data_IF_817461575717
#
_entry.id   IF_817461575717
#
_cell.length_a   1.000
_cell.length_b   1.000
_cell.length_c   1.000
_cell.angle_alpha   90.00
_cell.angle_beta   90.00
_cell.angle_gamma   90.00
#
_symmetry.space_group_name_H-M   'P 1'
#
loop_
_entity.id
_entity.type
_entity.pdbx_description
1 polymer ?
#
# COMPACT_ATOMS: atom_id res chain seq x y z
N UNK A 1 -14.39 51.17 52.73
CA UNK A 1 -13.98 51.60 51.05
C UNK A 1 -12.47 51.11 50.99
N UNK A 2 -12.10 50.89 49.92
CA UNK A 2 -10.84 50.40 49.66
C UNK A 2 -10.59 48.75 50.00
N UNK A 3 -10.92 47.90 49.22
CA UNK A 3 -10.08 46.87 48.62
C UNK A 3 -8.76 47.36 47.67
N UNK A 4 -7.85 46.22 47.36
CA UNK A 4 -7.72 45.22 47.42
C UNK A 4 -6.41 44.50 47.05
N UNK A 5 -5.71 43.76 47.33
CA UNK A 5 -4.30 43.11 47.17
C UNK A 5 -3.76 42.90 45.79
N UNK A 6 -2.81 43.17 45.71
CA UNK A 6 -1.97 43.30 43.99
C UNK A 6 -2.10 41.52 44.04
N UNK A 7 -2.67 40.84 43.67
CA UNK A 7 -2.28 39.79 42.41
C UNK A 7 -1.72 40.09 41.22
N UNK A 8 -0.38 39.71 40.99
CA UNK A 8 0.02 39.99 39.30
C UNK A 8 -0.07 38.44 39.55
N UNK A 9 -1.12 38.57 38.45
CA UNK A 9 -1.21 36.92 37.12
C UNK A 9 -0.30 37.08 36.25
N UNK A 10 0.71 36.19 36.17
CA UNK A 10 1.09 35.81 35.60
C UNK A 10 0.17 35.32 34.47
N UNK A 11 -0.13 36.10 33.64
CA UNK A 11 -0.59 35.38 31.92
C UNK A 11 0.51 34.55 31.58
N UNK A 12 1.05 33.34 31.40
CA UNK A 12 2.31 32.95 30.72
C UNK A 12 1.01 32.04 29.78
N UNK A 13 1.31 33.05 28.40
CA UNK A 13 0.33 32.47 27.04
C UNK A 13 0.60 30.90 27.19
N UNK A 14 -0.22 29.95 27.70
CA UNK A 14 -0.11 28.87 27.17
C UNK A 14 -0.61 28.96 25.45
N UNK A 15 0.44 29.28 24.75
CA UNK A 15 0.35 29.46 23.03
C UNK A 15 1.55 29.22 22.81
N UNK A 16 2.07 28.22 22.27
CA UNK A 16 2.89 27.59 21.37
C UNK A 16 3.55 26.71 22.61
N UNK A 17 3.04 25.09 22.25
CA UNK A 17 3.68 23.89 22.24
C UNK A 17 2.74 23.29 21.33
N UNK A 18 2.85 23.86 19.87
CA UNK A 18 1.91 22.89 18.86
C UNK A 18 3.02 23.30 17.81
N UNK A 19 3.68 21.80 17.39
CA UNK A 19 4.32 21.95 16.15
C UNK A 19 5.82 21.72 16.02
N UNK A 20 6.44 20.71 17.09
CA UNK A 20 7.72 20.73 16.41
C UNK A 20 7.82 19.02 15.78
N UNK A 21 6.87 18.42 15.09
CA UNK A 21 6.73 17.66 14.27
C UNK A 21 7.36 18.22 12.91
N UNK A 22 8.27 17.94 12.45
CA UNK A 22 8.70 18.08 10.72
C UNK A 22 7.88 16.79 10.18
N UNK A 23 7.52 17.59 8.52
CA UNK A 23 6.83 17.03 7.42
C UNK A 23 7.22 15.84 7.42
N UNK A 24 8.67 15.55 7.90
CA UNK A 24 9.42 14.37 7.28
C UNK A 24 8.50 13.64 8.42
N UNK A 25 8.98 13.58 10.01
CA UNK A 25 8.45 12.96 11.02
C UNK A 25 7.55 12.71 10.94
N UNK A 26 6.03 13.53 10.27
CA UNK A 26 4.87 13.05 10.02
C UNK A 26 4.52 11.78 8.94
N UNK A 27 5.31 12.44 7.94
CA UNK A 27 5.19 11.14 6.72
C UNK A 27 5.75 9.63 7.17
N UNK A 28 6.78 10.05 7.52
CA UNK A 28 7.35 8.21 8.17
C UNK A 28 6.15 7.40 9.35
N UNK A 29 5.64 8.35 9.71
CA UNK A 29 5.08 7.69 11.52
C UNK A 29 3.49 7.30 10.48
N UNK A 30 2.96 8.24 9.29
CA UNK A 30 2.27 7.21 8.10
C UNK A 30 2.29 6.01 7.40
N UNK A 31 3.63 6.31 7.13
CA UNK A 31 3.93 5.09 6.07
C UNK A 31 4.52 4.25 7.56
N UNK A 32 4.70 3.85 8.84
CA UNK A 32 4.68 2.40 9.57
C UNK A 32 3.31 2.33 9.99
N UNK A 33 2.26 3.54 10.19
CA UNK A 33 0.87 2.87 10.36
C UNK A 33 0.09 2.17 9.00
N UNK A 34 0.44 2.67 7.77
CA UNK A 34 0.00 1.61 6.70
C UNK A 34 1.01 0.69 6.43
N UNK A 35 1.97 0.53 6.94
CA UNK A 35 2.65 -1.14 7.23
C UNK A 35 1.70 -1.76 8.03
N UNK A 36 2.00 -1.68 9.58
CA UNK A 36 0.92 -1.91 10.40
C UNK A 36 -1.09 -2.23 10.13
N UNK A 37 -1.12 -1.56 9.04
CA UNK A 37 -2.43 -1.69 8.92
C UNK A 37 -2.38 -2.94 7.66
N UNK A 38 -1.50 -2.88 6.94
CA UNK A 38 -0.92 -3.86 5.83
C UNK A 38 -0.52 -5.20 6.16
N UNK A 39 -0.10 -5.38 7.44
CA UNK A 39 0.21 -6.92 8.19
C UNK A 39 -1.24 -7.59 8.46
N UNK A 40 -1.90 -6.80 9.03
CA UNK A 40 -3.38 -7.22 9.69
C UNK A 40 -4.06 -7.51 8.66
N UNK A 41 -4.54 -6.87 7.33
CA UNK A 41 -4.75 -7.51 5.74
C UNK A 41 -4.07 -8.55 5.48
N UNK A 42 -2.89 -8.59 5.47
CA UNK A 42 -2.42 -9.92 5.28
C UNK A 42 -2.27 -11.46 6.73
N UNK A 43 -3.00 -10.97 7.62
CA UNK A 43 -3.39 -12.04 8.23
C UNK A 43 -4.54 -12.29 8.04
N UNK A 44 -5.79 -11.21 7.42
CA UNK A 44 -6.91 -11.89 7.07
C UNK A 44 -6.54 -12.17 5.66
N UNK A 45 -5.73 -12.57 4.45
CA UNK A 45 -5.81 -12.92 3.40
C UNK A 45 -5.00 -14.64 3.58
N UNK A 46 -4.10 -14.57 4.53
CA UNK A 46 -3.66 -16.05 4.60
C UNK A 46 -4.56 -16.35 5.66
N UNK A 47 -5.38 -16.42 6.96
CA UNK A 47 -6.03 -17.17 7.09
C UNK A 47 -7.24 -17.61 6.26
N UNK A 48 -7.54 -16.69 4.70
CA UNK A 48 -8.16 -17.85 4.00
C UNK A 48 -7.57 -18.71 3.19
N UNK A 49 -6.12 -17.92 2.14
CA UNK A 49 -5.48 -18.51 1.32
C UNK A 49 -4.32 -19.36 1.86
N UNK A 50 -3.53 -20.42 1.85
CA UNK A 50 -2.63 -20.92 2.12
C UNK A 50 -1.71 -20.51 1.43
N UNK A 51 -0.78 -19.88 2.25
CA UNK A 51 0.47 -18.91 1.52
C UNK A 51 1.91 -20.64 1.01
N UNK A 52 1.93 -20.02 0.30
CA UNK A 52 3.03 -21.12 -0.88
C UNK A 52 4.34 -20.89 -0.39
N UNK A 53 4.95 -21.93 0.34
CA UNK A 53 6.33 -21.48 1.14
C UNK A 53 7.34 -22.11 0.46
N UNK A 54 7.27 -22.04 -1.22
CA UNK A 54 8.67 -22.84 -2.13
C UNK A 54 10.16 -21.61 -2.06
N UNK A 55 10.83 -22.22 -1.30
CA UNK A 55 12.36 -20.81 -1.17
C UNK A 55 12.59 -20.21 -2.81
N UNK A 56 12.90 -21.46 -4.06
CA UNK A 56 13.02 -21.03 -5.21
C UNK A 56 12.25 -20.26 -6.03
N UNK A 57 11.01 -20.69 -5.64
CA UNK A 57 9.81 -19.39 -6.18
C UNK A 57 9.72 -18.23 -5.60
N UNK A 58 9.93 -18.39 -4.13
CA UNK A 58 10.25 -16.69 -3.10
C UNK A 58 11.83 -16.27 -4.16
N UNK A 59 12.47 -16.30 -3.83
CA UNK A 59 13.86 -16.60 -5.00
C UNK A 59 13.92 -15.94 -6.35
N UNK A 60 13.11 -16.56 -6.93
CA UNK A 60 13.06 -15.76 -7.92
C UNK A 60 12.11 -14.54 -8.32
N UNK A 61 10.77 -14.23 -7.36
CA UNK A 61 10.00 -13.66 -7.55
C UNK A 61 11.07 -12.18 -6.90
N UNK A 62 11.77 -12.15 -5.65
CA UNK A 62 12.37 -11.02 -5.04
C UNK A 62 13.26 -10.94 -6.12
N UNK A 63 14.08 -11.76 -7.07
CA UNK A 63 15.17 -11.19 -8.00
C UNK A 63 14.64 -10.35 -9.02
N UNK A 64 12.98 -10.25 -9.28
CA UNK A 64 12.68 -9.81 -10.59
C UNK A 64 12.10 -8.70 -9.71
N UNK A 65 11.30 -8.53 -8.34
CA UNK A 65 11.18 -7.01 -7.41
C UNK A 65 12.35 -6.63 -7.32
N UNK A 66 13.85 -7.20 -6.46
CA UNK A 66 15.00 -6.33 -6.81
C UNK A 66 15.39 -5.48 -7.97
N UNK A 67 15.02 -5.55 -9.14
CA UNK A 67 15.14 -4.67 -10.04
C UNK A 67 14.56 -3.61 -9.92
N UNK A 68 12.99 -3.76 -9.52
CA UNK A 68 12.13 -2.24 -9.48
C UNK A 68 12.58 -1.57 -8.32
N UNK A 69 13.07 -2.29 -7.17
CA UNK A 69 13.17 -1.26 -5.88
C UNK A 69 13.79 0.29 -6.26
N UNK A 70 14.62 0.13 -7.02
CA UNK A 70 15.58 1.63 -7.22
C UNK A 70 14.47 2.52 -8.07
N UNK A 71 13.44 2.43 -8.82
CA UNK A 71 12.27 2.99 -9.31
C UNK A 71 11.45 3.36 -8.22
N UNK A 72 11.00 2.94 -7.36
CA UNK A 72 9.94 3.07 -6.38
C UNK A 72 9.97 4.64 -5.77
N UNK A 73 8.60 4.87 -5.63
CA UNK A 73 8.85 6.62 -4.87
C UNK A 73 8.84 6.35 -3.01
N UNK A 74 8.29 5.62 -2.89
CA UNK A 74 8.29 5.25 -1.12
C UNK A 74 9.11 4.09 -0.61
N UNK A 75 9.61 4.61 0.70
CA UNK A 75 10.82 3.05 0.82
C UNK A 75 9.49 2.42 1.62
N UNK A 76 8.64 1.38 1.21
CA UNK A 76 8.20 0.65 1.90
C UNK A 76 8.72 -0.79 1.92
N UNK A 77 8.36 -1.65 2.66
CA UNK A 77 8.84 -3.12 2.39
C UNK A 77 8.43 -4.17 1.69
N UNK A 78 8.92 -3.54 0.20
CA UNK A 78 8.32 -4.11 -0.54
C UNK A 78 8.35 -5.62 -0.55
N UNK A 79 7.42 -6.70 -0.87
CA UNK A 79 7.37 -7.86 -0.44
C UNK A 79 6.54 -8.54 -1.87
N UNK A 80 7.47 -9.76 -2.65
CA UNK A 80 5.83 -10.51 -3.04
C UNK A 80 5.88 -12.05 -2.71
N UNK A 81 4.78 -12.30 -1.97
CA UNK A 81 4.09 -13.35 -1.76
C UNK A 81 2.63 -14.00 -2.81
N UNK A 82 3.12 -15.22 -2.39
CA UNK A 82 2.09 -16.72 -3.53
C UNK A 82 1.17 -17.26 -2.64
N UNK A 83 -0.34 -17.01 -2.61
CA UNK A 83 -1.43 -17.81 -2.09
C UNK A 83 -1.47 -18.94 -3.01
N UNK A 84 -1.83 -20.20 -2.20
CA UNK A 84 -2.70 -21.19 -3.21
C UNK A 84 -4.26 -20.95 -3.53
N UNK A 85 -3.92 -20.68 -4.95
CA UNK A 85 -5.31 -19.67 -5.55
C UNK A 85 -5.30 -20.16 -6.83
N UNK A 86 -6.83 -20.73 -7.51
CA UNK A 86 -6.70 -21.20 -8.59
C UNK A 86 -6.91 -19.73 -10.07
N UNK A 87 -7.86 -18.88 -9.23
CA UNK A 87 -7.95 -17.52 -10.14
C UNK A 87 -6.94 -16.54 -10.75
N UNK A 88 -7.34 -16.55 -11.58
CA UNK A 88 -5.97 -15.79 -12.28
C UNK A 88 -5.97 -14.32 -11.76
N UNK A 89 -5.09 -14.09 -10.78
CA UNK A 89 -4.90 -13.09 -9.78
C UNK A 89 -3.46 -12.31 -9.08
N UNK A 90 -3.37 -10.83 -9.76
CA UNK A 90 -2.46 -10.14 -8.18
C UNK A 90 -2.84 -9.37 -7.82
N UNK A 91 -2.56 -8.44 -6.79
CA UNK A 91 -3.36 -7.60 -5.80
C UNK A 91 -2.09 -7.39 -4.86
N UNK A 92 -1.85 -5.59 -4.58
CA UNK A 92 -1.62 -5.27 -3.95
C UNK A 92 -2.10 -4.85 -2.56
N UNK A 93 -1.70 -5.05 -1.49
CA UNK A 93 -1.72 -4.70 0.29
C UNK A 93 -1.25 -2.97 0.33
N UNK A 94 -2.38 -2.43 1.17
CA UNK A 94 -1.50 -1.41 1.53
C UNK A 94 -0.06 -1.87 2.42
N UNK A 95 1.42 -0.90 2.27
CA UNK A 95 2.20 -1.34 3.10
C UNK A 95 3.60 -2.06 2.44
N UNK A 96 2.67 -2.21 1.08
CA UNK A 96 3.85 -2.97 0.17
C UNK A 96 3.96 -4.46 -0.17
N UNK A 97 2.97 -4.97 0.40
CA UNK A 97 2.97 -6.88 0.54
C UNK A 97 2.20 -6.81 -1.19
N UNK A 98 2.56 -7.46 -2.04
CA UNK A 98 1.88 -7.95 -3.66
C UNK A 98 1.54 -9.08 -3.30
N UNK A 99 0.60 -9.87 -3.38
CA UNK A 99 0.44 -11.45 -3.89
C UNK A 99 0.21 -11.96 -5.45
N UNK A 100 0.41 -12.70 -6.11
CA UNK A 100 0.19 -13.73 -6.97
C UNK A 100 -0.67 -14.72 -6.27
N UNK A 101 -1.27 -15.49 -7.05
CA UNK A 101 -2.25 -16.46 -6.53
C UNK A 101 -1.12 -17.68 -7.66
N UNK A 102 -1.30 -18.86 -7.47
CA UNK A 102 -0.73 -19.95 -8.49
C UNK A 102 -1.43 -19.95 -9.51
N UNK A 103 -2.82 -19.63 -9.70
CA UNK A 103 -3.51 -19.56 -11.21
C UNK A 103 -2.89 -18.64 -11.68
N UNK A 104 -2.28 -17.38 -11.44
CA UNK A 104 -1.76 -16.12 -12.59
C UNK A 104 -0.53 -16.63 -12.66
N UNK A 105 0.62 -17.36 -11.89
CA UNK A 105 1.82 -17.94 -12.06
C UNK A 105 1.67 -19.21 -13.43
N UNK A 106 0.91 -19.93 -13.03
CA UNK A 106 0.80 -20.78 -13.85
C UNK A 106 0.13 -20.15 -15.39
N UNK A 107 -0.75 -19.11 -15.54
CA UNK A 107 -0.95 -18.74 -16.85
C UNK A 107 -0.04 -18.09 -17.40
N UNK A 108 0.83 -16.88 -16.62
CA UNK A 108 2.26 -16.36 -17.66
C UNK A 108 3.50 -17.38 -17.87
N UNK A 109 3.84 -17.03 -18.76
CA UNK A 109 4.66 -18.11 -19.45
C UNK A 109 6.38 -17.29 -19.35
N UNK A 110 6.61 -16.00 -18.83
CA UNK A 110 7.88 -16.05 -18.84
C UNK A 110 8.20 -14.95 -18.02
N UNK A 111 9.25 -14.68 -17.36
CA UNK A 111 9.71 -13.90 -15.89
C UNK A 111 9.49 -12.20 -16.53
N UNK A 112 9.21 -11.92 -18.17
CA UNK A 112 8.91 -10.77 -18.43
C UNK A 112 7.29 -10.61 -18.21
N UNK A 113 6.46 -11.24 -18.50
CA UNK A 113 4.90 -10.93 -18.25
C UNK A 113 4.89 -11.10 -16.59
N UNK A 114 5.28 -11.91 -15.90
CA UNK A 114 5.38 -11.85 -14.08
C UNK A 114 5.56 -10.51 -13.81
N UNK A 115 6.67 -10.01 -14.66
CA UNK A 115 7.65 -8.49 -14.16
C UNK A 115 6.66 -7.44 -14.85
N UNK A 116 5.41 -7.93 -15.72
CA UNK A 116 5.01 -6.90 -16.17
C UNK A 116 3.57 -6.26 -15.02
N UNK A 117 3.00 -7.77 -14.76
CA UNK A 117 2.13 -7.92 -13.43
C UNK A 117 2.70 -6.99 -12.81
N UNK A 118 3.54 -8.09 -12.32
CA UNK A 118 4.73 -7.12 -11.35
C UNK A 118 4.62 -5.90 -10.87
N UNK A 119 4.97 -5.26 -11.71
CA UNK A 119 5.14 -3.34 -12.21
C UNK A 119 3.74 -2.69 -11.86
N UNK A 120 2.77 -3.20 -12.20
CA UNK A 120 1.75 -2.72 -12.18
C UNK A 120 1.20 -2.79 -10.78
N UNK A 121 1.32 -3.92 -10.20
CA UNK A 121 0.69 -4.40 -8.49
C UNK A 121 1.56 -3.08 -8.29
N UNK A 122 3.04 -3.07 -7.81
CA UNK A 122 4.16 -2.07 -7.36
C UNK A 122 3.33 -0.69 -7.32
N UNK A 123 3.00 -0.16 -8.72
CA UNK A 123 2.33 1.14 -8.72
C UNK A 123 1.55 1.56 -8.01
N UNK A 124 0.20 0.18 -7.69
CA UNK A 124 -1.02 0.59 -6.85
C UNK A 124 -0.40 0.83 -5.39
N UNK A 125 0.28 -0.20 -5.27
CA UNK A 125 1.12 0.10 -3.72
C UNK A 125 2.01 1.22 -3.25
N UNK A 126 2.59 1.80 -4.49
CA UNK A 126 3.42 3.00 -4.34
C UNK A 126 2.59 4.10 -4.01
N UNK A 127 1.50 4.43 -5.22
CA UNK A 127 0.40 5.05 -4.69
C UNK A 127 -0.91 5.27 -4.47
N UNK A 128 -0.39 4.25 -3.21
CA UNK A 128 -2.26 3.80 -2.59
C UNK A 128 -3.16 4.03 -3.19
N UNK A 129 -3.12 3.05 -3.92
CA UNK A 129 -4.66 3.05 -5.13
C UNK A 129 -5.78 2.11 -4.18
N UNK A 130 -5.01 1.37 -3.14
CA UNK A 130 -6.27 0.77 -2.12
C UNK A 130 -6.62 2.03 -1.44
N UNK A 131 -5.89 2.60 -1.10
CA UNK A 131 -6.63 3.74 0.39
C UNK A 131 -7.51 4.86 -0.46
N UNK A 132 -6.93 5.08 -1.25
CA UNK A 132 -7.50 6.15 -2.28
C UNK A 132 -9.01 5.77 -3.05
N UNK A 133 -8.95 4.33 -3.10
CA UNK A 133 -10.39 3.76 -3.81
C UNK A 133 -11.13 3.12 -2.54
N UNK A 134 -10.52 3.15 -1.47
CA UNK A 134 -11.19 2.41 0.05
C UNK A 134 -11.81 3.85 0.41
N UNK A 135 -11.59 4.90 0.03
CA UNK A 135 -11.67 6.03 0.71
C UNK A 135 -13.08 6.79 -0.13
N UNK A 136 -12.43 6.91 -1.23
CA UNK A 136 -14.05 6.92 -2.44
C UNK A 136 -15.48 6.11 -2.11
N UNK A 137 -14.78 4.34 -1.98
CA UNK A 137 -16.18 3.57 -1.60
C UNK A 137 -16.79 3.95 -0.23
N UNK A 138 -15.77 4.55 0.34
CA UNK A 138 -16.60 4.84 1.42
C UNK A 138 -16.97 6.18 1.51
N UNK A 139 -17.29 7.30 0.98
CA UNK A 139 -17.68 8.29 0.95
C UNK A 139 -16.62 9.62 1.64
N UNK A 140 -15.31 9.23 1.87
CA UNK A 140 -14.96 10.01 2.74
C UNK A 140 -13.31 10.26 1.82
N UNK A 141 -12.59 11.34 2.51
CA UNK A 141 -11.96 11.97 1.52
C UNK A 141 -10.47 10.60 2.48
N UNK A 142 -9.14 11.03 1.54
CA UNK A 142 -7.94 9.95 2.14
C UNK A 142 -7.24 10.59 3.56
N UNK A 143 -7.46 11.86 3.71
CA UNK A 143 -6.73 12.33 5.01
C UNK A 143 -7.83 11.93 6.07
N UNK A 144 -9.28 11.64 6.17
CA UNK A 144 -9.51 11.57 6.94
C UNK A 144 -9.82 9.93 7.24
N UNK A 145 -9.61 8.56 5.99
CA UNK A 145 -9.02 7.33 6.02
C UNK A 145 -8.04 7.47 6.91
N UNK A 146 -6.76 7.79 6.79
CA UNK A 146 -5.18 8.14 7.35
C UNK A 146 -6.00 8.13 9.01
N UNK A 147 -6.36 9.52 9.21
CA UNK A 147 -6.67 9.86 10.47
C UNK A 147 -7.34 8.84 11.47
N UNK A 148 -8.08 8.05 10.94
CA UNK A 148 -8.78 6.62 11.46
C UNK A 148 -7.90 5.70 11.46
N UNK A 149 -6.72 5.01 10.68
CA UNK A 149 -5.78 4.55 10.65
C UNK A 149 -4.68 4.88 11.74
N UNK A 150 -4.34 6.00 12.00
CA UNK A 150 -3.47 6.79 13.09
C UNK A 150 -3.91 6.39 14.36
N UNK A 151 -5.51 7.29 14.73
CA UNK A 151 -6.24 7.46 15.61
C UNK A 151 -6.10 6.01 17.21
N UNK A 152 -5.40 5.19 16.80
CA UNK A 152 -5.70 3.54 17.54
C UNK A 152 -7.05 3.45 18.17
N UNK A 153 -8.02 4.01 17.01
CA UNK A 153 -9.13 3.50 16.92
C UNK A 153 -8.67 2.39 16.10
N UNK A 154 -8.13 0.95 16.27
CA UNK A 154 -8.11 0.03 15.04
C UNK A 154 -8.78 -0.19 14.05
N UNK A 155 -8.08 0.28 12.54
CA UNK A 155 -8.97 -0.03 11.45
C UNK A 155 -10.30 -1.16 11.70
N UNK A 156 -11.26 -0.42 11.77
CA UNK A 156 -12.47 -1.39 12.47
C UNK A 156 -12.38 -2.75 11.34
N UNK A 157 -13.09 -3.93 11.88
CA UNK A 157 -12.90 -5.05 11.03
C UNK A 157 -14.24 -5.07 9.72
N UNK A 158 -14.87 -3.75 9.69
CA UNK A 158 -15.67 -3.08 8.81
C UNK A 158 -14.40 -2.61 7.60
N UNK A 159 -13.70 -1.60 8.54
CA UNK A 159 -12.66 -0.84 7.50
C UNK A 159 -11.36 -1.87 6.94
N UNK A 160 -11.14 -2.70 7.42
CA UNK A 160 -9.76 -4.10 7.25
C UNK A 160 -11.11 -4.68 6.19
N UNK A 161 -11.93 -5.60 6.22
CA UNK A 161 -13.08 -6.02 5.05
C UNK A 161 -12.64 -4.91 4.43
N UNK A 162 -13.26 -4.03 4.28
CA UNK A 162 -13.33 -2.97 2.62
C UNK A 162 -11.73 -3.11 2.47
N UNK A 163 -10.70 -2.69 2.83
CA UNK A 163 -9.38 -2.60 2.14
C UNK A 163 -9.23 -4.25 1.34
N UNK A 164 -9.46 -5.07 2.43
CA UNK A 164 -9.09 -6.51 1.56
C UNK A 164 -10.28 -6.23 0.31
N UNK A 165 -11.24 -6.53 -0.14
CA UNK A 165 -12.14 -6.65 -0.86
C UNK A 165 -11.60 -5.37 -2.09
N UNK A 166 -10.97 -4.65 -1.77
CA UNK A 166 -10.88 -3.39 -2.83
C UNK A 166 -9.69 -4.19 -3.76
N UNK A 167 -8.99 -4.57 -2.67
CA UNK A 167 -7.64 -5.22 -3.16
C UNK A 167 -7.48 -6.68 -3.79
N UNK A 168 -8.31 -7.26 -3.67
CA UNK A 168 -8.89 -8.65 -3.78
C UNK A 168 -9.41 -8.46 -5.03
N UNK A 169 -10.00 -7.60 -5.78
CA UNK A 169 -11.25 -7.83 -6.76
C UNK A 169 -10.60 -6.55 -7.62
N UNK A 170 -9.32 -6.00 -7.13
CA UNK A 170 -8.68 -4.86 -8.59
C UNK A 170 -10.12 -4.26 -8.71
N UNK A 171 -10.56 -3.68 -7.38
CA UNK A 171 -11.95 -2.65 -8.49
C UNK A 171 -11.30 -1.09 -8.29
N UNK A 172 -10.32 -0.98 -8.55
CA UNK A 172 -9.82 0.50 -8.98
C UNK A 172 -10.62 1.00 -10.04
N UNK A 173 -10.93 2.76 -9.87
CA UNK A 173 -11.37 3.48 -11.20
C UNK A 173 -10.17 3.53 -12.06
N UNK A 174 -10.71 3.95 -13.07
CA UNK A 174 -10.13 4.30 -14.65
C UNK A 174 -9.17 4.95 -14.68
N UNK A 175 -9.04 6.04 -13.43
CA UNK A 175 -7.77 7.00 -13.68
C UNK A 175 -6.75 6.23 -12.70
N UNK A 176 -7.01 5.64 -12.02
CA UNK A 176 -6.47 4.89 -10.53
C UNK A 176 -5.45 3.95 -11.90
N UNK A 177 -6.38 3.12 -12.62
CA UNK A 177 -5.86 2.07 -13.76
C UNK A 177 -4.90 2.69 -14.75
N UNK A 178 -5.11 4.00 -15.31
CA UNK A 178 -4.38 3.93 -15.85
C UNK A 178 -3.30 4.96 -15.71
N UNK A 179 -2.82 5.38 -14.02
CA UNK A 179 -1.93 5.90 -13.55
C UNK A 179 -0.51 4.24 -13.34
N UNK A 180 -1.53 3.38 -12.87
CA UNK A 180 -0.68 2.07 -12.96
C UNK A 180 -0.08 1.64 -13.77
N UNK A 181 -0.81 1.70 -15.13
CA UNK A 181 -0.18 1.27 -16.44
C UNK A 181 0.67 2.36 -16.94
N UNK A 182 0.53 3.49 -16.87
CA UNK A 182 1.52 4.53 -16.98
C UNK A 182 2.98 4.10 -16.41
N UNK A 183 2.99 4.70 -15.32
CA UNK A 183 4.30 4.52 -14.27
C UNK A 183 4.59 2.73 -14.27
N UNK A 184 3.61 1.55 -14.68
CA UNK A 184 4.01 0.74 -14.67
C UNK A 184 4.63 0.69 -15.60
N UNK A 185 4.37 0.96 -16.79
CA UNK A 185 5.34 0.52 -18.00
C UNK A 185 6.16 1.13 -17.69
N UNK A 186 6.11 2.36 -17.08
CA UNK A 186 8.01 3.49 -17.16
C UNK A 186 8.62 2.27 -15.88
N UNK A 187 8.34 1.95 -14.91
CA UNK A 187 9.00 0.83 -14.62
C UNK A 187 9.79 -0.34 -14.76
N UNK A 188 9.05 -0.81 -16.10
CA UNK A 188 9.10 -2.41 -16.40
C UNK A 188 10.37 -1.76 -17.39
N UNK A 189 10.24 -0.66 -18.07
CA UNK A 189 11.48 -0.76 -18.97
C UNK A 189 12.64 -0.08 -18.29
N UNK A 190 12.14 0.80 -17.32
CA UNK A 190 13.70 1.19 -16.62
C UNK A 190 14.52 0.14 -15.65
N UNK A 191 13.55 -0.94 -15.21
CA UNK A 191 13.75 -2.00 -14.31
C UNK A 191 14.84 -3.11 -15.79
N UNK A 192 14.58 -2.51 -16.89
CA UNK A 192 15.26 -3.56 -18.06
C UNK A 192 14.50 -4.64 -18.62
N UNK A 193 12.92 -4.77 -18.28
CA UNK A 193 12.07 -5.89 -19.15
C UNK A 193 11.50 -5.56 -20.32
N UNK A 194 11.16 -6.12 -21.64
CA UNK A 194 10.89 -5.84 -22.46
C UNK A 194 9.35 -5.29 -22.01
N UNK A 195 8.96 -3.72 -23.16
CA UNK A 195 7.80 -3.08 -22.80
C UNK A 195 6.63 -4.03 -23.25
N UNK A 196 7.10 -5.02 -24.50
CA UNK A 196 5.92 -6.06 -25.20
C UNK A 196 5.47 -6.92 -24.11
N UNK A 197 5.79 -6.86 -22.93
CA UNK A 197 5.10 -8.06 -21.95
C UNK A 197 4.13 -7.41 -21.17
N UNK A 198 3.50 -6.12 -21.30
CA UNK A 198 2.65 -5.68 -20.53
C UNK A 198 1.93 -5.39 -21.48
N UNK A 199 1.98 -5.01 -22.86
CA UNK A 199 0.49 -5.62 -24.07
C UNK A 199 0.29 -6.88 -24.24
N UNK A 200 1.10 -7.75 -23.69
CA UNK A 200 0.53 -9.52 -23.55
C UNK A 200 -0.17 -9.73 -22.40
N UNK A 201 -0.32 -9.18 -21.44
CA UNK A 201 -1.19 -9.60 -20.23
C UNK A 201 -1.97 -8.23 -19.14
N UNK A 202 -1.93 -6.98 -19.65
CA UNK A 202 -2.99 -6.12 -19.58
C UNK A 202 -3.62 -5.62 -20.92
#
# INVERSE_FOLDING_TARGET
>A
MKFGRIFRLFFLPVFFVLILISPQAFADAEIEKEIALGRKVVEEVESVWERVADPALTARLSMLLGRFLPHMSRPLPYEIRVVREKTHNAFSLPGGTIYFTTGMLEFLRTDAEVAAIMAHELIHADNRHVMIQTARASRINLAALALMIVSKRSAGPMMLTNLLQVAVTNSYSKDLEREADKEGFRILVEAGFPPAAMVTVL
#
